data_IF_828908076473
#
_entry.id   IF_828908076473
#
_cell.length_a   1.000
_cell.length_b   1.000
_cell.length_c   1.000
_cell.angle_alpha   90.00
_cell.angle_beta   90.00
_cell.angle_gamma   90.00
#
_symmetry.space_group_name_H-M   'P 1'
#
loop_
_entity.id
_entity.type
_entity.pdbx_description
1 polymer ?
#
# COMPACT_ATOMS: atom_id res chain seq x y z
N UNK A 1 -4.30 -28.71 -13.61
CA UNK A 1 -3.87 -27.17 -13.32
C UNK A 1 -3.30 -26.91 -13.39
N UNK A 2 -2.04 -25.86 -13.96
CA UNK A 2 -0.91 -26.13 -13.86
C UNK A 2 -0.71 -24.82 -12.73
N UNK A 3 -0.26 -24.80 -11.67
CA UNK A 3 -0.19 -23.67 -10.02
C UNK A 3 0.84 -22.88 -10.98
N UNK A 4 0.38 -21.86 -11.74
CA UNK A 4 1.45 -21.43 -12.69
C UNK A 4 1.50 -20.14 -11.68
N UNK A 5 1.64 -19.81 -10.68
CA UNK A 5 2.18 -18.82 -10.07
C UNK A 5 1.84 -19.38 -8.17
N UNK A 6 2.79 -19.51 -8.13
CA UNK A 6 3.11 -19.92 -6.41
C UNK A 6 3.17 -18.41 -5.87
N UNK A 7 2.27 -17.72 -5.62
CA UNK A 7 2.55 -16.10 -5.36
C UNK A 7 3.24 -16.41 -3.76
N UNK A 8 4.48 -15.69 -3.83
CA UNK A 8 5.19 -15.83 -2.69
C UNK A 8 4.13 -14.86 -2.03
N UNK A 9 4.10 -15.52 -0.44
CA UNK A 9 2.88 -14.90 0.48
C UNK A 9 3.29 -12.97 0.39
N UNK A 10 4.07 -12.94 0.50
CA UNK A 10 4.71 -10.85 0.28
C UNK A 10 4.05 -10.55 -0.77
N UNK A 11 3.87 -11.05 -2.04
CA UNK A 11 3.24 -10.51 -2.83
C UNK A 11 1.73 -10.50 -2.62
N UNK A 12 0.96 -11.43 -2.34
CA UNK A 12 -0.18 -11.68 -1.94
C UNK A 12 -0.65 -10.64 -0.60
N UNK A 13 0.26 -10.27 0.28
CA UNK A 13 0.12 -9.28 1.11
C UNK A 13 0.67 -7.88 0.65
N UNK A 14 1.18 -7.87 -0.23
CA UNK A 14 1.59 -6.81 -0.82
C UNK A 14 0.23 -6.06 -1.62
N UNK A 15 -0.69 -6.88 -1.85
CA UNK A 15 -1.47 -6.66 -3.00
C UNK A 15 -2.73 -6.58 -2.24
N UNK A 16 -3.14 -7.38 -1.17
CA UNK A 16 -3.97 -6.65 0.20
C UNK A 16 -4.36 -5.40 0.35
N UNK A 17 -2.93 -5.45 0.95
CA UNK A 17 -2.55 -3.71 1.71
C UNK A 17 -2.65 -2.73 0.52
N UNK A 18 -2.60 -3.01 -0.66
CA UNK A 18 -2.60 -1.78 -1.60
C UNK A 18 -4.17 -1.63 -1.65
N UNK A 19 -5.16 -2.94 -1.56
CA UNK A 19 -6.50 -2.88 -2.02
C UNK A 19 -6.99 -2.12 -1.17
N UNK A 20 -6.50 -1.98 0.55
CA UNK A 20 -7.33 -1.67 1.69
C UNK A 20 -6.71 -0.11 1.38
N UNK A 21 -5.34 0.41 1.08
CA UNK A 21 -5.23 2.31 0.56
C UNK A 21 -5.77 2.12 0.07
N UNK A 22 -6.46 1.58 -0.96
CA UNK A 22 -7.18 2.16 -2.38
C UNK A 22 -8.31 2.35 -1.69
N UNK A 23 -9.34 1.80 -0.75
CA UNK A 23 -10.23 1.95 -0.15
C UNK A 23 -10.58 2.83 0.47
N UNK A 24 -9.56 3.18 1.53
CA UNK A 24 -9.76 4.23 2.30
C UNK A 24 -8.75 5.61 1.39
N UNK A 25 -8.27 5.66 0.90
CA UNK A 25 -8.04 6.47 -0.14
C UNK A 25 -9.02 7.25 -1.03
N UNK A 26 -10.56 6.42 -1.61
CA UNK A 26 -11.42 6.77 -1.96
C UNK A 26 -12.54 6.62 -1.51
N UNK A 27 -12.74 6.24 0.30
CA UNK A 27 -13.65 6.33 1.16
C UNK A 27 -14.08 8.23 1.00
N UNK A 28 -13.09 9.15 1.28
CA UNK A 28 -13.53 10.23 1.55
C UNK A 28 -13.49 11.09 0.08
N UNK A 29 -13.87 10.51 -0.79
CA UNK A 29 -14.00 11.04 -1.88
C UNK A 29 -15.60 12.02 -2.12
N UNK A 30 -16.47 12.11 -1.37
CA UNK A 30 -17.49 13.30 -0.98
C UNK A 30 -17.58 13.77 0.11
N UNK A 31 -16.61 13.72 0.68
CA UNK A 31 -16.57 14.56 1.89
C UNK A 31 -15.83 16.09 1.61
N UNK A 32 -16.81 16.92 2.05
CA UNK A 32 -16.44 18.67 1.51
C UNK A 32 -16.02 19.09 2.99
N UNK A 33 -15.33 18.56 3.75
CA UNK A 33 -14.98 19.02 4.88
C UNK A 33 -13.37 19.54 4.27
N UNK A 34 -12.97 20.92 4.81
CA UNK A 34 -11.70 21.78 4.13
C UNK A 34 -11.03 21.96 6.18
N UNK A 35 -9.40 21.22 5.57
CA UNK A 35 -8.78 21.12 6.56
C UNK A 35 -7.47 22.25 6.43
N UNK A 36 -7.45 23.53 6.49
CA UNK A 36 -6.20 24.79 6.44
C UNK A 36 -7.05 25.18 5.14
N UNK A 37 -7.42 25.03 4.84
CA UNK A 37 -8.03 25.83 3.22
C UNK A 37 -7.87 24.51 2.01
N UNK A 38 -7.03 23.91 2.39
CA UNK A 38 -7.30 22.41 0.97
C UNK A 38 -8.23 21.24 1.88
N UNK A 39 -9.34 20.75 0.25
CA UNK A 39 -10.16 19.18 1.01
C UNK A 39 -9.22 18.40 1.69
N UNK A 40 -9.99 17.77 2.84
CA UNK A 40 -9.80 16.59 3.46
C UNK A 40 -9.03 15.67 2.56
N UNK A 41 -9.92 15.22 1.51
CA UNK A 41 -9.49 14.95 0.09
C UNK A 41 -7.66 14.44 -0.01
N UNK A 42 -7.78 16.20 -0.25
CA UNK A 42 -5.96 16.33 -0.76
C UNK A 42 -4.85 15.74 0.02
N UNK A 43 -5.16 16.38 1.42
CA UNK A 43 -4.14 15.83 2.20
C UNK A 43 -4.51 14.15 2.28
N UNK A 44 -5.50 13.15 2.19
CA UNK A 44 -5.30 11.94 2.84
C UNK A 44 -4.57 11.66 1.22
N UNK A 45 -4.93 11.94 -0.25
CA UNK A 45 -4.02 11.91 -1.57
C UNK A 45 -2.52 12.22 -1.24
N UNK A 46 -2.71 13.17 -0.67
CA UNK A 46 -0.80 13.43 -0.75
C UNK A 46 -0.10 12.66 0.43
N UNK A 47 -0.87 12.20 1.46
CA UNK A 47 -0.07 11.23 2.61
C UNK A 47 -0.32 9.65 1.92
N UNK A 48 -1.38 9.63 1.50
CA UNK A 48 -1.14 8.26 0.21
C UNK A 48 0.09 7.82 -0.82
N UNK A 49 0.54 9.18 -1.33
CA UNK A 49 1.60 9.07 -2.38
C UNK A 49 2.64 9.08 -1.52
N UNK A 50 3.19 9.24 -0.35
CA UNK A 50 4.12 9.15 0.35
C UNK A 50 4.06 7.23 0.96
N UNK A 51 2.99 7.35 1.39
CA UNK A 51 2.90 5.95 1.87
C UNK A 51 2.95 5.01 1.14
N UNK A 52 2.92 4.89 -0.37
CA UNK A 52 2.81 4.06 -1.16
C UNK A 52 4.13 3.76 -1.69
N UNK A 53 5.52 4.24 -1.76
CA UNK A 53 6.54 3.84 -2.13
C UNK A 53 7.21 3.56 -0.87
N UNK A 54 6.96 4.07 0.52
CA UNK A 54 7.21 3.24 1.59
C UNK A 54 6.67 2.04 1.98
N UNK A 55 5.80 1.93 1.60
CA UNK A 55 5.62 0.28 1.61
C UNK A 55 5.51 -0.49 0.76
N UNK A 56 6.17 0.01 -0.15
CA UNK A 56 6.61 -0.91 -1.21
C UNK A 56 8.46 -1.20 -0.72
N UNK A 57 9.20 -0.28 -0.36
CA UNK A 57 10.40 -0.04 0.09
C UNK A 57 10.46 -0.96 1.08
N UNK A 58 9.12 -0.95 2.06
CA UNK A 58 9.33 -1.89 3.36
C UNK A 58 9.02 -3.34 3.02
N UNK A 59 8.80 -3.77 1.94
CA UNK A 59 8.30 -5.06 1.26
C UNK A 59 9.36 -5.41 0.66
N UNK A 60 10.27 -4.70 0.02
CA UNK A 60 11.45 -4.84 -0.36
C UNK A 60 12.52 -5.50 0.41
N UNK A 61 12.21 -4.23 1.40
CA UNK A 61 13.49 -4.52 2.45
C UNK A 61 13.37 -5.87 3.36
N UNK A 62 11.89 -6.34 3.58
CA UNK A 62 11.34 -7.59 4.51
C UNK A 62 11.41 -8.55 3.47
N UNK A 63 11.92 -8.62 2.43
CA UNK A 63 11.91 -9.79 1.21
C UNK A 63 13.26 -10.14 1.28
N UNK A 64 14.18 -9.21 0.97
CA UNK A 64 15.69 -9.16 1.30
C UNK A 64 16.11 -9.88 2.74
N UNK A 65 15.54 -9.30 3.82
CA UNK A 65 15.90 -10.11 4.91
C UNK A 65 15.51 -11.49 5.21
N UNK A 66 14.38 -11.81 4.45
CA UNK A 66 14.51 -13.47 4.49
C UNK A 66 15.44 -14.03 3.66
N UNK A 67 15.97 -13.42 2.51
CA UNK A 67 17.08 -14.24 1.73
C UNK A 67 18.41 -14.43 2.25
N UNK A 68 18.31 -13.55 3.26
CA UNK A 68 19.94 -13.62 4.43
C UNK A 68 19.65 -14.48 5.34
N UNK A 69 18.71 -15.30 5.81
CA UNK A 69 18.73 -16.35 6.94
C UNK A 69 18.59 -17.40 6.58
N UNK A 70 18.69 -18.07 5.15
CA UNK A 70 18.47 -19.24 4.77
C UNK A 70 20.12 -19.55 4.07
N UNK A 71 21.21 -18.78 4.63
CA UNK A 71 22.85 -19.04 3.89
C UNK A 71 23.20 -19.81 5.24
#
# INVERSE_FOLDING_TARGET
>A
MNNWYKMKKYDFISFVVLIVLCVIAFIPFSWDTMVAGMALFGWVQGVLMLLAPAVTLFFISLEKSEEGDSK
#
